data_IF_724225767683
#
_entry.id   IF_724225767683
#
_cell.length_a   1.000
_cell.length_b   1.000
_cell.length_c   1.000
_cell.angle_alpha   90.00
_cell.angle_beta   90.00
_cell.angle_gamma   90.00
#
_symmetry.space_group_name_H-M   'P 1'
#
loop_
_entity.id
_entity.type
_entity.pdbx_description
1 polymer ?
#
# COMPACT_ATOMS: atom_id res chain seq x y z
N UNK A 1 -4.72 -18.11 1.89
CA UNK A 1 -3.54 -17.28 3.09
C UNK A 1 -3.60 -17.07 4.12
N UNK A 2 -4.64 -17.33 4.75
CA UNK A 2 -4.30 -17.26 6.71
C UNK A 2 -4.85 -19.16 6.54
N UNK A 3 -4.07 -19.14 7.95
CA UNK A 3 -3.73 -20.86 8.16
C UNK A 3 -3.92 -21.02 9.81
N UNK A 4 -4.79 -21.99 10.25
CA UNK A 4 -4.99 -22.30 11.70
C UNK A 4 -3.91 -22.84 12.12
N UNK A 5 -2.91 -23.69 11.90
CA UNK A 5 -1.98 -24.64 12.54
C UNK A 5 -0.64 -24.16 12.08
N UNK A 6 0.59 -24.23 12.97
CA UNK A 6 1.62 -24.10 12.22
C UNK A 6 2.48 -24.91 11.56
N UNK A 7 2.01 -26.34 12.08
CA UNK A 7 2.97 -27.54 12.06
C UNK A 7 3.07 -27.70 10.89
N UNK A 8 2.54 -27.35 9.21
CA UNK A 8 2.72 -27.59 7.95
C UNK A 8 3.55 -26.57 7.22
N UNK A 9 4.25 -25.89 8.34
CA UNK A 9 4.55 -24.89 7.35
C UNK A 9 6.20 -25.46 6.33
N UNK A 10 6.37 -25.54 4.96
CA UNK A 10 7.78 -25.37 4.27
C UNK A 10 8.35 -24.21 4.44
N UNK A 11 9.58 -23.83 4.40
CA UNK A 11 10.14 -22.66 4.47
C UNK A 11 9.61 -21.34 3.77
N UNK A 12 9.33 -21.94 3.04
CA UNK A 12 9.12 -20.88 1.53
C UNK A 12 7.53 -20.52 1.12
N UNK A 13 6.47 -20.79 1.94
CA UNK A 13 4.95 -20.16 1.75
C UNK A 13 5.09 -19.11 2.78
N UNK A 14 4.15 -18.09 2.37
CA UNK A 14 3.80 -16.67 3.01
C UNK A 14 2.37 -16.54 3.51
N UNK A 15 2.17 -16.80 4.69
CA UNK A 15 1.24 -16.57 5.54
C UNK A 15 1.08 -15.55 6.23
N UNK A 16 -0.77 -15.24 6.16
CA UNK A 16 -1.23 -14.47 7.26
C UNK A 16 -1.86 -15.32 8.33
N UNK A 17 -1.66 -14.51 9.65
CA UNK A 17 -2.43 -14.75 10.92
C UNK A 17 -4.01 -14.53 10.55
N UNK A 18 -4.59 -15.83 10.83
CA UNK A 18 -6.10 -15.49 10.74
C UNK A 18 -6.74 -14.22 11.43
N UNK A 19 -6.13 -13.78 12.59
CA UNK A 19 -6.75 -12.82 13.93
C UNK A 19 -6.13 -12.02 13.40
N UNK A 20 -5.34 -11.29 12.53
CA UNK A 20 -5.26 -10.46 12.20
C UNK A 20 -5.30 -9.81 10.70
N UNK A 21 -5.71 -10.69 9.48
CA UNK A 21 -5.38 -10.80 8.23
C UNK A 21 -4.34 -10.07 7.84
N UNK A 22 -4.52 -9.22 7.03
CA UNK A 22 -3.16 -8.35 6.53
C UNK A 22 -2.87 -6.94 7.61
N UNK A 23 -3.53 -6.54 8.58
CA UNK A 23 -3.97 -5.05 8.98
C UNK A 23 -2.78 -5.54 10.16
N UNK A 24 -1.80 -5.66 10.29
CA UNK A 24 -0.50 -5.76 10.97
C UNK A 24 0.32 -4.22 10.59
N UNK A 25 -0.05 -3.55 9.96
CA UNK A 25 0.33 -1.92 9.34
C UNK A 25 -0.22 -1.10 10.39
N UNK A 26 0.32 0.48 10.89
CA UNK A 26 -0.29 1.19 10.91
C UNK A 26 -0.19 2.36 10.14
N UNK A 27 -1.11 2.34 9.10
CA UNK A 27 -0.62 3.60 8.36
C UNK A 27 -0.69 5.04 9.33
N UNK A 28 -0.10 6.53 9.01
CA UNK A 28 -0.16 7.63 9.05
C UNK A 28 -1.52 8.10 8.31
N UNK A 29 -2.82 8.52 9.36
CA UNK A 29 -3.58 9.23 8.68
C UNK A 29 -4.13 10.54 8.33
N UNK A 30 -3.95 11.18 7.33
CA UNK A 30 -3.85 12.75 6.94
C UNK A 30 -4.99 13.30 7.87
N UNK A 31 -4.71 14.76 8.63
CA UNK A 31 -5.38 15.26 8.99
C UNK A 31 -6.70 15.70 8.46
N UNK A 32 -6.86 15.98 7.15
CA UNK A 32 -8.13 16.30 6.63
C UNK A 32 -8.91 14.53 6.67
N UNK A 33 -8.57 13.33 6.77
CA UNK A 33 -8.89 11.75 6.52
C UNK A 33 -9.13 11.98 8.12
N UNK A 34 -8.66 12.45 8.94
CA UNK A 34 -9.00 11.93 10.40
C UNK A 34 -10.19 13.04 10.59
N UNK A 35 -10.07 14.54 10.30
CA UNK A 35 -11.05 15.53 10.11
C UNK A 35 -12.45 14.85 9.49
N UNK A 36 -12.38 13.94 8.54
CA UNK A 36 -13.80 13.14 8.22
C UNK A 36 -14.46 12.57 8.33
N UNK A 37 -13.25 11.46 9.14
CA UNK A 37 -13.99 10.68 10.63
C UNK A 37 -14.55 10.71 11.68
N UNK A 38 -13.90 12.06 12.19
CA UNK A 38 -14.40 12.25 13.18
C UNK A 38 -16.02 13.97 12.81
N UNK A 39 -16.08 14.21 11.33
CA UNK A 39 -17.21 14.69 11.68
C UNK A 39 -18.08 13.84 10.91
N UNK A 40 -18.15 12.72 10.47
CA UNK A 40 -18.91 11.21 10.42
C UNK A 40 -20.37 11.10 11.19
N UNK A 41 -21.37 11.23 10.91
CA UNK A 41 -22.38 10.88 11.59
C UNK A 41 -23.14 9.34 11.38
N UNK A 42 -22.45 8.56 10.49
CA UNK A 42 -22.96 7.09 10.04
C UNK A 42 -22.72 6.39 11.48
N UNK A 43 -23.88 5.86 11.86
CA UNK A 43 -23.67 5.27 13.09
C UNK A 43 -23.02 4.00 12.73
N UNK A 44 -22.66 3.18 11.29
CA UNK A 44 -22.06 2.00 11.15
C UNK A 44 -20.77 2.42 10.79
N UNK A 45 -20.55 3.36 11.45
CA UNK A 45 -18.65 4.15 11.04
C UNK A 45 -18.34 4.64 12.80
N UNK A 46 -19.42 4.77 13.77
CA UNK A 46 -18.95 4.36 15.40
C UNK A 46 -17.87 3.90 15.82
N UNK A 47 -17.74 3.09 15.18
CA UNK A 47 -16.33 1.97 16.43
C UNK A 47 -15.33 2.40 15.58
N UNK A 48 -15.11 2.94 14.17
CA UNK A 48 -14.16 3.29 13.47
C UNK A 48 -13.73 5.12 14.22
N UNK A 49 -15.15 5.15 14.19
CA UNK A 49 -14.60 7.13 15.06
C UNK A 49 -13.86 6.95 16.36
N UNK A 50 -14.19 5.78 17.25
CA UNK A 50 -14.26 6.02 18.17
C UNK A 50 -12.69 5.11 18.72
N UNK A 51 -12.17 4.46 17.38
CA UNK A 51 -10.45 3.61 17.44
C UNK A 51 -9.64 5.74 17.06
N UNK A 52 -10.26 6.71 16.37
CA UNK A 52 -9.46 7.76 16.31
C UNK A 52 -9.50 8.51 17.24
N UNK A 53 -10.59 8.33 17.69
CA UNK A 53 -10.59 9.73 19.10
C UNK A 53 -10.49 8.72 20.37
N UNK A 54 -9.60 7.51 20.05
CA UNK A 54 -8.96 6.87 21.60
C UNK A 54 -7.56 6.99 21.10
N UNK A 55 -6.99 7.26 19.78
CA UNK A 55 -5.85 7.72 19.32
C UNK A 55 -5.27 9.06 19.63
N UNK A 56 -6.38 9.86 19.66
CA UNK A 56 -6.15 11.67 19.58
C UNK A 56 -6.23 11.89 21.29
N UNK A 57 -7.18 11.02 22.37
CA UNK A 57 -7.00 10.78 23.97
C UNK A 57 -5.74 10.45 24.36
N UNK A 58 -4.98 9.72 23.45
CA UNK A 58 -3.27 8.74 23.76
C UNK A 58 -2.79 10.18 23.37
N UNK A 59 -2.52 10.80 22.45
CA UNK A 59 -1.79 12.06 22.10
C UNK A 59 -0.59 11.74 21.08
N UNK A 60 -0.28 10.22 21.72
CA UNK A 60 0.82 9.57 20.89
C UNK A 60 0.79 9.63 19.51
N UNK A 61 1.97 10.50 18.60
CA UNK A 61 2.04 10.53 17.56
C UNK A 61 1.21 11.53 16.50
N UNK A 62 -0.06 11.74 17.80
CA UNK A 62 -0.70 13.28 17.51
C UNK A 62 -0.46 14.41 16.93
N UNK A 63 -0.41 15.09 15.73
CA UNK A 63 0.47 16.38 15.38
C UNK A 63 -0.56 17.05 14.20
N UNK A 64 -0.77 18.22 13.66
CA UNK A 64 -0.98 18.74 13.14
C UNK A 64 -1.49 18.02 11.26
N UNK A 65 -0.27 17.45 11.36
CA UNK A 65 -0.03 16.67 9.93
C UNK A 65 -1.06 15.36 9.97
N UNK A 66 -1.44 15.18 11.28
CA UNK A 66 -2.66 14.07 11.83
C UNK A 66 -1.99 12.37 12.38
N UNK A 67 -2.23 11.32 12.34
CA UNK A 67 -1.93 10.42 13.08
C UNK A 67 -1.00 9.26 12.89
N UNK A 68 -0.42 9.68 13.11
CA UNK A 68 1.29 9.12 12.50
C UNK A 68 1.54 7.58 13.49
N UNK A 69 2.22 6.91 12.78
CA UNK A 69 2.84 5.93 13.90
C UNK A 69 3.33 5.94 15.34
N UNK A 70 3.03 5.22 16.17
CA UNK A 70 3.67 5.60 17.38
C UNK A 70 4.54 5.02 17.18
N UNK A 71 5.73 5.63 18.38
CA UNK A 71 7.27 5.42 18.16
C UNK A 71 7.24 4.11 18.30
N UNK A 72 6.91 3.30 19.62
CA UNK A 72 6.92 2.05 19.71
C UNK A 72 6.83 0.87 18.16
N UNK A 73 5.74 1.07 17.79
CA UNK A 73 5.67 0.35 16.77
C UNK A 73 6.54 0.94 15.16
N UNK A 74 7.67 2.16 15.31
CA UNK A 74 8.27 2.53 14.73
C UNK A 74 9.47 1.02 14.50
N UNK A 75 10.12 1.35 15.77
CA UNK A 75 11.14 0.29 16.23
C UNK A 75 10.67 -1.05 15.89
N UNK A 76 9.80 -1.36 16.10
CA UNK A 76 9.66 -2.95 15.80
C UNK A 76 9.46 -3.52 14.66
N UNK A 77 7.99 -2.57 14.51
CA UNK A 77 7.72 -2.60 12.57
C UNK A 77 9.31 -2.59 11.70
N UNK A 78 10.51 -1.34 12.01
CA UNK A 78 11.14 -1.65 11.55
C UNK A 78 12.24 -2.05 11.44
N UNK A 79 12.78 -3.08 12.63
CA UNK A 79 13.44 -4.15 13.25
C UNK A 79 13.15 -5.55 12.03
N UNK A 80 12.21 -5.60 11.75
CA UNK A 80 11.95 -6.90 11.15
C UNK A 80 10.38 -7.26 10.04
N UNK A 81 10.18 -5.99 9.01
CA UNK A 81 9.08 -6.43 8.64
C UNK A 81 8.64 -6.86 7.82
N UNK A 82 9.86 -7.75 6.87
CA UNK A 82 9.53 -8.79 6.00
C UNK A 82 8.88 -10.21 6.89
N UNK A 83 9.23 -10.42 8.15
CA UNK A 83 9.45 -11.92 8.97
C UNK A 83 7.52 -11.44 9.49
N UNK A 84 7.46 -9.88 10.31
CA UNK A 84 6.21 -9.53 11.02
C UNK A 84 4.93 -8.97 10.57
N UNK A 85 4.99 -8.65 9.03
CA UNK A 85 4.27 -8.11 8.21
C UNK A 85 2.63 -9.28 8.18
N UNK A 86 1.70 -9.00 8.47
CA UNK A 86 0.41 -10.17 8.22
C UNK A 86 0.65 -11.05 9.17
N UNK A 87 1.50 -11.50 10.47
CA UNK A 87 2.03 -12.43 11.26
C UNK A 87 2.22 -11.33 13.34
N UNK A 88 2.57 -11.31 13.12
CA UNK A 88 2.69 -10.56 14.78
C UNK A 88 1.00 -9.97 15.06
N UNK A 89 0.22 -10.26 15.70
CA UNK A 89 -0.73 -9.87 16.79
C UNK A 89 -0.34 -8.79 17.57
N UNK A 90 0.52 -8.55 18.04
CA UNK A 90 1.22 -7.55 18.91
C UNK A 90 1.37 -6.15 17.57
N UNK A 91 1.33 -6.09 16.69
CA UNK A 91 1.59 -4.74 16.06
C UNK A 91 0.26 -4.95 14.43
N UNK A 92 -0.87 -5.17 15.34
CA UNK A 92 -1.88 -5.18 15.09
C UNK A 92 -2.51 -3.32 14.84
N UNK A 93 -3.02 -3.34 13.98
CA UNK A 93 -3.53 -1.72 13.50
C UNK A 93 -4.68 -1.62 14.72
N UNK A 94 -4.68 -0.28 15.26
CA UNK A 94 -5.40 0.20 16.14
C UNK A 94 -6.90 0.68 15.72
N UNK A 95 -7.03 0.24 14.20
CA UNK A 95 -8.20 0.61 14.02
C UNK A 95 -8.77 -0.32 13.25
N UNK A 96 -8.26 -2.21 13.73
CA UNK A 96 -9.28 -3.36 13.53
C UNK A 96 -9.67 -3.69 14.22
N UNK A 97 -11.26 -3.61 14.10
CA UNK A 97 -12.47 -4.07 15.04
C UNK A 97 -12.55 -5.61 15.06
N UNK A 98 -11.71 -5.92 15.80
CA UNK A 98 -11.82 -7.42 16.06
C UNK A 98 -13.31 -8.33 16.45
N UNK A 99 -13.76 -7.79 17.48
CA UNK A 99 -15.21 -7.45 18.09
C UNK A 99 -16.10 -7.80 16.56
N UNK A 100 -15.88 -7.07 15.44
CA UNK A 100 -16.73 -6.69 14.68
C UNK A 100 -16.47 -7.53 13.28
N UNK A 101 -15.57 -8.86 13.50
CA UNK A 101 -15.08 -9.55 12.40
C UNK A 101 -14.32 -9.33 11.68
N UNK A 102 -13.22 -8.57 12.52
CA UNK A 102 -11.47 -8.06 11.63
C UNK A 102 -12.07 -7.09 10.88
N UNK A 103 -12.63 -6.56 10.64
CA UNK A 103 -13.43 -5.07 9.77
C UNK A 103 -12.66 -4.23 9.99
N UNK A 104 -11.94 -3.68 9.00
CA UNK A 104 -11.27 -1.76 8.95
C UNK A 104 -11.99 -0.90 9.66
N UNK A 105 -12.09 -0.14 10.43
CA UNK A 105 -13.07 0.72 11.09
C UNK A 105 -12.94 2.24 10.67
N UNK A 106 -11.11 2.46 9.86
CA UNK A 106 -11.09 3.34 9.32
C UNK A 106 -11.89 3.42 7.42
N UNK A 107 -12.70 2.13 7.49
CA UNK A 107 -12.12 1.80 5.61
C UNK A 107 -12.72 2.66 4.48
N UNK A 108 -13.14 3.60 4.83
CA UNK A 108 -13.99 4.78 4.03
C UNK A 108 -13.16 5.77 4.06
N UNK A 109 -12.29 5.92 4.98
CA UNK A 109 -11.32 7.14 4.71
C UNK A 109 -9.55 6.37 5.24
N UNK A 110 -9.55 5.61 4.71
CA UNK A 110 -7.87 4.85 4.84
C UNK A 110 -6.93 5.30 4.06
N UNK A 111 -5.92 5.46 4.56
CA UNK A 111 -4.72 6.19 3.50
C UNK A 111 -4.39 5.24 2.35
N UNK A 112 -3.43 6.16 1.51
CA UNK A 112 -3.18 5.60 0.32
C UNK A 112 -3.09 3.89 0.19
N UNK A 113 -1.67 3.68 1.22
CA UNK A 113 -1.15 2.19 1.24
C UNK A 113 -1.92 1.24 1.69
N UNK A 114 -3.07 1.34 2.07
CA UNK A 114 -3.91 0.64 2.61
C UNK A 114 -5.35 0.73 1.24
N UNK A 115 -5.88 1.97 1.28
CA UNK A 115 -6.27 1.74 -0.07
C UNK A 115 -5.91 0.93 -1.25
N UNK A 116 -4.61 0.74 -1.73
CA UNK A 116 -3.84 0.56 -2.63
C UNK A 116 -3.12 -1.22 -2.51
N UNK A 117 -3.23 -1.36 -1.44
CA UNK A 117 -2.57 -2.52 -1.37
C UNK A 117 -3.59 -4.38 -1.22
N UNK A 118 -3.03 -5.07 -2.03
CA UNK A 118 -3.67 -6.37 -2.12
C UNK A 118 -2.74 -7.08 -2.13
N UNK A 119 -3.30 -8.45 -1.68
CA UNK A 119 -2.47 -9.87 -1.76
C UNK A 119 -2.40 -10.16 -3.24
N UNK A 120 -3.12 -10.16 -3.79
CA UNK A 120 -3.68 -10.67 -5.42
C UNK A 120 -4.12 -9.37 -6.33
N UNK A 121 -3.45 -9.21 -7.59
CA UNK A 121 -3.47 -8.12 -8.46
C UNK A 121 -4.43 -8.74 -9.69
N UNK A 122 -5.75 -8.24 -10.14
CA UNK A 122 -6.39 -8.58 -11.52
C UNK A 122 -5.45 -8.36 -12.31
N UNK A 123 -4.98 -9.17 -13.05
CA UNK A 123 -4.19 -8.75 -14.43
C UNK A 123 -2.17 -9.45 -13.64
N UNK A 124 -1.92 -9.88 -12.86
CA UNK A 124 -0.95 -10.09 -12.27
C UNK A 124 0.22 -8.65 -12.25
N UNK A 125 1.55 -8.82 -12.61
CA UNK A 125 2.32 -7.45 -12.60
C UNK A 125 1.70 -6.48 -13.01
N UNK A 126 1.58 -6.46 -14.45
CA UNK A 126 0.22 -5.17 -15.09
C UNK A 126 -0.46 -4.99 -13.89
N UNK A 127 -1.17 -5.64 -13.30
CA UNK A 127 -2.00 -4.99 -12.18
C UNK A 127 -1.53 -4.60 -11.12
N UNK A 128 -0.19 -5.04 -10.64
CA UNK A 128 0.49 -4.48 -9.40
C UNK A 128 1.09 -3.08 -10.04
N UNK A 129 2.00 -3.05 -11.07
CA UNK A 129 2.46 -1.92 -11.52
C UNK A 129 1.33 -0.34 -11.32
N UNK A 130 -0.17 -0.69 -11.89
CA UNK A 130 -0.90 0.52 -12.19
C UNK A 130 -1.38 0.50 -10.80
N UNK A 131 -1.21 -0.53 -9.60
CA UNK A 131 -1.97 -0.03 -8.00
C UNK A 131 -0.80 0.82 -7.52
N UNK A 132 0.57 0.19 -7.94
CA UNK A 132 1.57 1.05 -7.20
C UNK A 132 1.91 2.85 -7.83
N UNK A 133 1.26 3.15 -9.02
CA UNK A 133 1.20 3.91 -9.56
C UNK A 133 -0.08 5.27 -8.85
N UNK A 134 -1.15 4.27 -8.62
CA UNK A 134 -1.46 4.83 -8.23
C UNK A 134 -1.73 5.52 -6.20
N UNK A 135 -1.25 4.32 -5.69
CA UNK A 135 -0.34 4.27 -4.76
C UNK A 135 0.76 5.23 -4.48
N UNK A 136 1.62 5.88 -5.27
CA UNK A 136 2.15 7.05 -5.57
C UNK A 136 1.68 8.10 -5.89
N UNK A 137 0.79 8.63 -6.62
CA UNK A 137 -0.51 9.46 -6.49
C UNK A 137 -1.22 10.06 -5.70
N UNK A 138 -1.78 9.11 -4.79
CA UNK A 138 -2.59 9.03 -3.62
C UNK A 138 -1.92 9.44 -2.49
N UNK A 139 -0.57 8.99 -2.39
CA UNK A 139 0.23 9.35 -1.23
C UNK A 139 0.85 10.89 -1.43
N UNK A 140 0.84 11.24 -2.70
CA UNK A 140 1.42 12.83 -2.97
C UNK A 140 0.31 13.62 -2.80
N UNK A 141 -0.65 13.16 -2.95
CA UNK A 141 -2.40 13.99 -2.92
C UNK A 141 -2.35 14.22 -1.49
N UNK A 142 -2.25 13.12 -0.75
CA UNK A 142 -2.31 12.69 0.92
C UNK A 142 -1.27 14.36 1.59
N UNK A 143 -0.17 13.63 0.88
CA UNK A 143 1.32 14.75 1.64
C UNK A 143 1.23 16.45 1.37
N UNK A 144 0.28 16.70 -0.31
CA UNK A 144 0.18 17.77 -0.09
C UNK A 144 -1.04 18.66 0.11
N UNK A 145 -1.96 17.90 0.11
CA UNK A 145 -3.40 18.35 0.98
C UNK A 145 -3.04 18.91 2.43
N UNK A 146 -2.55 17.85 3.00
CA UNK A 146 -2.27 17.83 4.97
C UNK A 146 -1.06 18.73 4.81
N UNK A 147 0.13 19.44 4.39
CA UNK A 147 0.71 20.76 4.44
C UNK A 147 0.08 21.74 3.96
N UNK A 148 -1.21 21.69 2.66
CA UNK A 148 -1.64 22.94 2.97
C UNK A 148 -2.72 22.85 3.69
N UNK A 149 -3.43 21.89 4.32
CA UNK A 149 -4.35 22.25 5.52
C UNK A 149 -3.70 23.07 6.44
N UNK A 150 -2.23 22.84 7.36
CA UNK A 150 -1.70 23.23 8.53
C UNK A 150 -1.12 24.86 7.74
N UNK A 151 -1.31 25.02 6.72
CA UNK A 151 -0.45 26.37 6.06
C UNK A 151 -2.18 27.45 6.18
N UNK A 152 -3.12 27.23 5.79
CA UNK A 152 -4.12 27.63 5.49
C UNK A 152 -5.25 27.90 6.96
N UNK A 153 -4.53 26.89 7.84
CA UNK A 153 -5.15 27.05 9.35
C UNK A 153 -4.20 27.36 10.19
N UNK A 154 -2.69 28.00 9.21
CA UNK A 154 -1.98 28.58 9.87
C UNK A 154 -1.67 28.51 11.55
N UNK A 155 -0.98 27.20 11.45
CA UNK A 155 -0.44 26.90 12.84
C UNK A 155 0.58 27.34 13.71
N UNK A 156 0.66 28.49 13.27
CA UNK A 156 1.80 29.85 13.68
C UNK A 156 3.70 29.27 13.41
N UNK A 157 4.47 30.20 13.49
CA UNK A 157 5.32 29.76 12.49
C UNK A 157 6.72 29.38 13.26
N UNK A 158 6.58 28.87 14.87
CA UNK A 158 7.41 28.11 15.67
C UNK A 158 6.89 26.54 15.05
N UNK A 159 5.67 26.50 15.39
CA UNK A 159 4.79 25.38 15.10
C UNK A 159 5.13 24.79 13.51
N UNK A 160 5.15 25.55 12.41
CA UNK A 160 5.46 25.28 11.25
C UNK A 160 7.49 24.90 11.40
N UNK A 161 8.26 25.19 12.10
CA UNK A 161 9.34 25.05 12.54
C UNK A 161 9.68 23.63 12.61
N UNK A 162 8.88 23.16 13.87
CA UNK A 162 8.90 21.94 14.63
C UNK A 162 8.58 21.00 13.37
N UNK A 163 7.80 21.19 12.75
CA UNK A 163 6.63 20.08 11.24
C UNK A 163 7.69 20.10 10.48
N UNK A 164 8.25 21.26 9.89
CA UNK A 164 8.94 21.33 8.66
C UNK A 164 10.73 21.61 9.32
N UNK A 165 11.01 20.53 9.52
CA UNK A 165 12.92 21.24 9.99
C UNK A 165 13.21 21.27 9.12
N UNK A 166 14.56 22.15 9.11
CA UNK A 166 15.14 22.99 7.42
C UNK A 166 16.02 21.37 7.15
N UNK A 167 16.42 21.04 8.11
CA UNK A 167 17.38 19.44 8.25
C UNK A 167 16.87 18.47 8.67
N UNK A 168 16.53 17.43 7.82
CA UNK A 168 16.36 16.17 8.05
C UNK A 168 17.21 15.50 8.77
N UNK A 169 17.82 16.51 9.87
CA UNK A 169 18.58 15.70 10.86
C UNK A 169 18.23 13.93 11.17
N UNK A 170 18.53 12.94 10.85
CA UNK A 170 18.21 11.49 11.20
C UNK A 170 18.26 11.96 12.34
N UNK A 171 17.29 12.14 13.25
CA UNK A 171 16.82 11.57 14.38
C UNK A 171 17.78 10.41 14.59
N UNK A 172 18.34 10.73 15.54
CA UNK A 172 19.38 9.71 15.39
C UNK A 172 18.94 7.88 16.04
N UNK A 173 17.46 7.52 15.57
CA UNK A 173 17.07 6.51 16.23
C UNK A 173 16.69 6.69 17.69
N UNK A 174 17.08 7.41 18.57
CA UNK A 174 17.05 7.67 19.81
C UNK A 174 15.51 8.10 20.61
N UNK A 175 14.66 7.17 20.07
CA UNK A 175 13.26 6.96 21.03
C UNK A 175 13.72 6.85 22.36
N UNK A 176 13.38 8.06 23.25
CA UNK A 176 13.01 7.89 24.84
C UNK A 176 12.21 7.17 25.24
N UNK A 177 12.66 6.48 26.60
CA UNK A 177 11.73 6.07 27.10
C UNK A 177 10.24 6.29 27.12
N UNK A 178 10.25 7.56 27.78
CA UNK A 178 8.52 7.68 27.48
C UNK A 178 8.11 7.24 26.37
N UNK A 179 8.47 7.89 25.02
CA UNK A 179 8.30 7.79 23.90
C UNK A 179 7.87 6.22 23.23
N UNK A 180 8.77 5.28 24.02
CA UNK A 180 8.87 3.89 23.83
C UNK A 180 7.74 3.24 24.65
N UNK A 181 7.21 4.18 25.52
CA UNK A 181 6.39 3.42 26.82
C UNK A 181 4.71 3.89 26.51
N UNK A 182 4.75 4.66 25.18
CA UNK A 182 3.70 5.18 24.56
C UNK A 182 3.09 6.78 25.29
N UNK A 183 3.88 7.32 26.12
CA UNK A 183 3.58 8.31 26.88
C UNK A 183 3.79 9.43 25.71
N UNK A 184 3.02 10.42 25.73
CA UNK A 184 2.67 11.69 25.32
C UNK A 184 3.38 12.44 26.01
N UNK A 185 4.28 13.41 25.21
CA UNK A 185 4.84 14.88 26.10
C UNK A 185 3.82 15.86 25.62
N UNK A 186 3.48 16.25 26.82
CA UNK A 186 2.10 18.07 26.60
C UNK A 186 2.86 19.24 26.17
N UNK A 187 4.69 19.17 26.40
CA UNK A 187 5.52 20.41 26.20
C UNK A 187 5.20 20.40 24.71
N UNK A 188 5.80 19.06 24.05
CA UNK A 188 6.22 18.84 22.61
C UNK A 188 4.59 18.67 21.96
N UNK A 189 3.39 18.25 22.80
CA UNK A 189 2.71 18.52 21.91
C UNK A 189 1.74 20.28 21.69
N UNK A 190 2.49 20.99 23.08
CA UNK A 190 1.59 22.31 22.51
C UNK A 190 2.84 23.43 21.60
N UNK A 191 4.30 22.98 21.50
CA UNK A 191 5.14 23.37 20.11
C UNK A 191 4.40 22.80 19.17
N UNK A 192 4.19 21.26 18.71
CA UNK A 192 3.84 20.80 17.69
C UNK A 192 2.68 21.83 17.08
N UNK A 193 1.38 22.28 18.00
CA UNK A 193 -0.12 22.55 17.46
C UNK A 193 0.01 24.19 17.61
N UNK A 194 0.58 25.05 18.53
CA UNK A 194 1.27 26.43 18.32
C UNK A 194 -0.20 26.75 19.03
N UNK A 195 -0.97 27.51 18.34
CA UNK A 195 -2.58 28.25 19.00
C UNK A 195 -3.64 27.48 18.83
N UNK A 196 -3.70 26.22 18.26
CA UNK A 196 -5.07 24.80 18.02
C UNK A 196 -4.34 24.11 19.19
N UNK A 197 -3.36 24.19 20.38
CA UNK A 197 -3.32 23.03 21.52
C UNK A 197 -3.93 23.64 22.37
N UNK A 198 -5.04 22.45 22.42
CA UNK A 198 -6.27 21.63 22.82
C UNK A 198 -7.18 22.05 22.23
N UNK A 199 -7.37 22.41 20.79
CA UNK A 199 -8.17 22.08 19.65
C UNK A 199 -8.30 21.06 18.66
N UNK A 200 -7.53 20.28 18.94
CA UNK A 200 -7.26 19.07 17.93
C UNK A 200 -7.85 18.74 17.00
N UNK A 201 -9.40 18.46 17.86
CA UNK A 201 -10.34 17.85 17.21
C UNK A 201 -10.63 18.91 15.93
N UNK A 202 -11.21 20.02 16.68
CA UNK A 202 -11.22 21.24 15.06
C UNK A 202 -10.66 21.40 14.55
N UNK A 203 -9.38 21.45 15.02
CA UNK A 203 -7.97 21.65 13.90
C UNK A 203 -8.85 20.31 12.35
N UNK A 204 -8.60 19.07 13.15
CA UNK A 204 -8.59 18.04 11.90
C UNK A 204 -10.27 18.52 10.94
N UNK A 205 -11.74 18.61 11.82
CA UNK A 205 -12.76 19.20 11.42
C UNK A 205 -12.31 20.18 10.43
N UNK A 206 -11.89 21.20 10.80
CA UNK A 206 -11.39 21.99 9.68
C UNK A 206 -10.43 21.87 8.38
N UNK A 207 -9.45 20.87 8.81
CA UNK A 207 -8.94 20.80 7.51
C UNK A 207 -9.76 19.41 6.60
N UNK A 208 -11.01 18.71 7.09
CA UNK A 208 -11.58 18.34 5.96
C UNK A 208 -12.84 19.22 5.15
N UNK A 209 -13.15 20.06 5.75
CA UNK A 209 -13.69 21.40 5.45
C UNK A 209 -13.74 21.71 4.33
N UNK A 210 -11.74 22.43 3.93
CA UNK A 210 -10.74 22.93 2.99
C UNK A 210 -11.06 21.79 2.29
N UNK A 211 -10.80 20.59 2.42
CA UNK A 211 -10.45 19.91 1.57
C UNK A 211 -11.73 19.17 0.96
N UNK A 212 -12.68 19.13 1.54
CA UNK A 212 -13.84 18.81 0.94
C UNK A 212 -14.90 19.48 -0.46
N UNK A 213 -14.83 20.90 -0.05
CA UNK A 213 -14.86 21.50 -1.29
C UNK A 213 -14.25 21.77 -2.88
N UNK A 214 -13.03 20.92 -2.79
CA UNK A 214 -11.78 20.71 -4.17
C UNK A 214 -12.04 19.76 -4.65
N UNK A 215 -12.50 20.24 -6.13
CA UNK A 215 -12.00 19.98 -7.25
C UNK A 215 -10.39 19.17 -7.52
N UNK A 216 -10.19 18.64 -8.73
CA UNK A 216 -9.20 17.54 -9.13
C UNK A 216 -8.19 18.70 -9.40
N UNK A 217 -8.94 20.01 -10.42
CA UNK A 217 -7.67 21.04 -10.58
C UNK A 217 -7.21 22.02 -9.35
N UNK A 218 -8.08 22.05 -8.38
CA UNK A 218 -7.30 22.54 -7.29
C UNK A 218 -6.50 21.60 -6.91
N UNK A 219 -6.78 20.61 -6.37
CA UNK A 219 -6.30 19.57 -5.72
C UNK A 219 -4.30 19.64 -6.84
N UNK A 220 -4.41 19.26 -7.67
CA UNK A 220 -3.46 19.68 -8.92
C UNK A 220 -2.39 20.62 -8.98
N UNK A 221 -3.51 21.78 -8.46
CA UNK A 221 -2.82 23.07 -8.23
C UNK A 221 -1.82 22.93 -6.90
N UNK A 222 -2.39 22.40 -6.04
CA UNK A 222 -2.07 22.21 -4.59
C UNK A 222 -0.55 21.68 -4.56
N UNK A 223 -0.79 20.46 -5.22
CA UNK A 223 0.12 19.67 -5.27
C UNK A 223 1.21 19.52 -6.30
N UNK A 224 0.75 20.81 -7.42
CA UNK A 224 1.57 21.34 -8.59
C UNK A 224 2.28 19.90 -9.43
N UNK A 225 3.08 19.70 -9.80
CA UNK A 225 4.08 18.97 -10.62
C UNK A 225 4.64 17.32 -10.36
N UNK A 226 4.28 16.99 -8.95
CA UNK A 226 4.42 15.95 -8.45
C UNK A 226 3.41 15.35 -8.78
N UNK A 227 2.23 15.69 -8.45
CA UNK A 227 0.71 15.01 -8.76
C UNK A 227 0.88 14.99 -10.32
N UNK A 228 1.09 15.71 -10.80
CA UNK A 228 1.21 15.59 -12.61
C UNK A 228 1.54 14.69 -13.14
N UNK A 229 2.96 14.50 -12.64
CA UNK A 229 3.76 13.44 -13.03
C UNK A 229 2.91 12.29 -12.59
N UNK A 230 2.38 11.65 -11.31
CA UNK A 230 2.04 10.17 -11.18
C UNK A 230 0.48 10.16 -11.75
N UNK A 231 -0.06 11.45 -11.63
CA UNK A 231 -1.42 10.84 -12.82
C UNK A 231 -1.04 10.61 -13.81
N UNK A 232 -0.17 11.04 -14.67
CA UNK A 232 -0.21 10.50 -15.96
C UNK A 232 0.83 9.13 -16.02
N UNK A 233 1.40 8.78 -14.79
CA UNK A 233 1.68 7.21 -14.30
C UNK A 233 0.60 6.22 -14.57
N UNK A 234 -0.35 7.12 -13.67
CA UNK A 234 -1.29 6.22 -13.41
C UNK A 234 -2.48 6.10 -14.32
N UNK A 235 -2.27 7.16 -15.43
CA UNK A 235 -3.33 7.13 -16.85
C UNK A 235 -2.50 6.01 -17.71
N UNK A 236 -1.26 5.71 -17.48
CA UNK A 236 -0.17 4.82 -18.54
C UNK A 236 -0.52 3.73 -17.88
N UNK A 237 -1.12 3.29 -16.68
CA UNK A 237 -0.90 1.70 -16.14
C UNK A 237 -2.37 1.54 -16.09
N UNK A 238 -3.54 2.52 -16.27
CA UNK A 238 -4.69 2.14 -16.82
C UNK A 238 -5.15 1.46 -17.81
N UNK A 239 -3.90 1.81 -18.88
CA UNK A 239 -4.02 2.23 -20.79
C UNK A 239 -3.78 0.73 -20.53
N UNK A 240 -2.50 0.40 -19.74
CA UNK A 240 -2.15 -1.12 -19.91
C UNK A 240 -3.22 -2.17 -19.57
N UNK A 241 -3.57 -2.13 -18.15
CA UNK A 241 -4.64 -2.70 -17.64
C UNK A 241 -5.86 -2.98 -18.30
N UNK A 242 -6.40 -1.94 -19.32
CA UNK A 242 -7.38 -2.02 -20.00
C UNK A 242 -7.03 -2.36 -21.40
N UNK A 243 -5.55 -2.62 -22.20
CA UNK A 243 -5.42 -3.23 -23.06
C UNK A 243 -5.21 -4.94 -23.36
N UNK A 244 -5.34 -5.65 -24.07
CA UNK A 244 -5.31 -6.90 -24.73
C UNK A 244 -4.20 -6.97 -25.54
N UNK A 245 -3.47 -6.44 -25.73
CA UNK A 245 -2.15 -6.19 -26.66
C UNK A 245 -1.34 -7.26 -26.16
N UNK A 246 -0.74 -8.30 -26.93
CA UNK A 246 0.29 -8.57 -26.84
C UNK A 246 1.22 -8.64 -27.44
N UNK A 247 2.88 -8.13 -26.88
CA UNK A 247 4.28 -8.14 -27.79
C UNK A 247 3.77 -8.45 -28.98
N UNK A 248 4.79 -8.09 -30.08
CA UNK A 248 5.18 -8.62 -30.93
C UNK A 248 6.15 -9.28 -31.05
N UNK A 249 7.45 -8.79 -29.42
CA UNK A 249 8.12 -10.36 -29.14
C UNK A 249 8.41 -10.28 -28.09
N UNK A 250 8.33 -11.49 -27.47
CA UNK A 250 8.36 -12.26 -26.37
C UNK A 250 9.31 -13.26 -25.87
N UNK A 251 9.89 -12.91 -24.46
CA UNK A 251 11.01 -13.59 -24.03
C UNK A 251 10.69 -14.16 -22.57
N UNK A 252 10.89 -15.21 -22.36
CA UNK A 252 10.59 -15.95 -20.59
C UNK A 252 11.46 -14.73 -19.51
N UNK A 253 10.36 -14.39 -18.97
CA UNK A 253 10.85 -13.16 -17.66
C UNK A 253 11.62 -14.40 -16.72
N UNK A 254 11.68 -13.41 -15.43
CA UNK A 254 12.65 -14.01 -14.36
C UNK A 254 11.29 -14.18 -13.31
N UNK A 255 11.23 -15.35 -12.97
CA UNK A 255 10.69 -15.66 -11.40
C UNK A 255 11.42 -17.58 -11.11
N UNK A 256 10.97 -17.62 -9.81
CA UNK A 256 11.13 -18.32 -8.90
C UNK A 256 10.01 -19.37 -8.05
N UNK A 257 11.07 -20.67 -8.70
CA UNK A 257 10.10 -21.91 -8.25
C UNK A 257 10.50 -22.20 -6.92
N UNK A 258 8.68 -21.92 -6.37
CA UNK A 258 8.84 -22.44 -4.96
C UNK A 258 8.14 -23.69 -4.96
N UNK A 259 7.48 -24.38 -5.71
CA UNK A 259 7.55 -25.86 -5.54
C UNK A 259 7.30 -26.77 -6.50
N UNK A 260 8.09 -28.13 -6.63
CA UNK A 260 7.85 -29.33 -7.65
C UNK A 260 6.72 -30.27 -7.32
N UNK A 261 5.79 -30.22 -8.25
CA UNK A 261 4.26 -31.01 -8.25
C UNK A 261 4.68 -31.83 -9.27
N UNK A 262 3.82 -32.83 -9.05
CA UNK A 262 3.76 -34.57 -10.00
C UNK A 262 4.01 -33.62 -11.31
N UNK A 263 2.64 -32.95 -11.75
CA UNK A 263 2.44 -32.31 -12.91
C UNK A 263 2.76 -31.12 -13.02
N UNK A 264 3.08 -30.24 -11.89
CA UNK A 264 3.10 -28.45 -12.08
C UNK A 264 4.23 -28.09 -11.44
N UNK A 265 4.93 -26.79 -11.73
CA UNK A 265 5.17 -26.27 -10.63
C UNK A 265 4.68 -25.10 -10.10
N UNK A 266 4.81 -24.82 -8.77
CA UNK A 266 4.29 -23.60 -8.67
C UNK A 266 5.70 -22.18 -8.33
N UNK A 267 5.39 -21.18 -8.67
CA UNK A 267 6.06 -20.00 -8.61
C UNK A 267 5.57 -19.06 -8.46
N UNK A 268 6.41 -18.29 -8.27
CA UNK A 268 6.29 -16.94 -8.11
C UNK A 268 6.95 -15.78 -8.82
N UNK A 269 6.44 -14.99 -9.39
CA UNK A 269 6.72 -13.87 -10.57
C UNK A 269 6.94 -12.56 -10.28
N UNK A 270 5.71 -12.09 -9.49
CA UNK A 270 5.70 -10.72 -9.92
C UNK A 270 5.53 -10.21 -8.14
N UNK A 271 5.14 -11.31 -7.07
CA UNK A 271 5.20 -10.82 -5.74
C UNK A 271 5.21 -12.45 -4.99
N UNK A 272 5.28 -12.55 -3.94
CA UNK A 272 5.64 -13.91 -3.26
C UNK A 272 4.30 -14.06 -2.37
N UNK A 273 3.11 -13.94 -2.44
CA UNK A 273 1.98 -13.54 -2.26
C UNK A 273 0.70 -13.99 -2.91
N UNK A 274 0.89 -14.13 -4.27
CA UNK A 274 0.24 -14.74 -5.34
C UNK A 274 1.11 -15.45 -6.42
N UNK A 275 1.62 -16.67 -5.45
CA UNK A 275 2.09 -17.50 -6.85
C UNK A 275 0.78 -18.43 -7.56
N UNK A 276 1.38 -18.96 -8.33
CA UNK A 276 0.68 -19.45 -9.68
C UNK A 276 1.12 -21.01 -9.84
N UNK A 277 0.37 -21.52 -10.62
CA UNK A 277 0.89 -23.27 -10.88
C UNK A 277 0.83 -22.74 -12.48
N UNK A 278 2.30 -23.48 -12.66
CA UNK A 278 2.26 -23.94 -14.58
C UNK A 278 2.40 -25.59 -14.67
N UNK A 279 1.77 -25.75 -15.55
CA UNK A 279 1.80 -27.25 -15.64
C UNK A 279 3.16 -27.49 -16.53
N UNK A 280 3.61 -28.70 -16.08
CA UNK A 280 4.98 -29.21 -16.63
C UNK A 280 5.32 -29.44 -18.29
N UNK A 281 3.77 -29.55 -18.74
CA UNK A 281 3.87 -29.24 -20.44
C UNK A 281 4.38 -28.33 -21.04
N UNK A 282 3.95 -26.62 -20.09
CA UNK A 282 3.64 -25.02 -20.75
C UNK A 282 5.46 -25.01 -19.86
N UNK A 283 5.66 -25.40 -18.98
CA UNK A 283 7.35 -25.39 -18.80
C UNK A 283 8.02 -25.55 -19.86
N UNK A 284 8.04 -26.87 -20.37
CA UNK A 284 8.89 -27.17 -21.56
C UNK A 284 8.80 -25.94 -22.96
N UNK A 285 7.53 -25.46 -22.90
CA UNK A 285 7.00 -24.70 -24.08
C UNK A 285 7.49 -22.75 -23.83
N UNK A 286 8.02 -22.61 -22.49
CA UNK A 286 8.48 -21.48 -22.41
C UNK A 286 10.07 -21.25 -23.39
N UNK A 287 10.65 -21.68 -23.54
CA UNK A 287 11.97 -21.50 -23.76
C UNK A 287 11.64 -21.42 -25.47
N UNK A 288 10.59 -21.92 -26.19
CA UNK A 288 10.74 -21.18 -27.61
C UNK A 288 10.10 -19.52 -27.34
N UNK A 289 9.72 -18.82 -26.46
CA UNK A 289 10.55 -17.47 -26.42
C UNK A 289 11.71 -17.00 -26.03
N UNK A 290 12.09 -16.56 -26.80
CA UNK A 290 13.62 -16.28 -26.36
C UNK A 290 14.17 -14.92 -27.28
N UNK A 291 12.93 -14.19 -27.77
CA UNK A 291 12.59 -12.68 -28.15
C UNK A 291 12.61 -12.36 -29.75
N UNK A 292 12.21 -13.94 -30.79
CA UNK A 292 12.12 -13.99 -31.86
C UNK A 292 9.79 -13.05 -31.75
N UNK A 293 9.88 -12.96 -32.70
CA UNK A 293 8.65 -12.93 -33.59
C UNK A 293 7.57 -14.05 -32.62
N UNK A 294 6.24 -13.46 -31.86
CA UNK A 294 5.54 -14.03 -31.22
C UNK A 294 4.86 -14.90 -31.61
N UNK A 295 4.30 -14.62 -33.17
CA UNK A 295 3.66 -15.26 -34.29
C UNK A 295 4.50 -16.57 -34.58
N UNK A 296 5.88 -16.83 -34.35
CA UNK A 296 6.59 -17.47 -35.29
C UNK A 296 7.08 -18.38 -33.55
N UNK A 297 7.19 -18.25 -32.79
CA UNK A 297 7.36 -18.70 -31.62
C UNK A 297 6.03 -19.56 -31.37
N UNK A 298 4.98 -18.93 -31.78
CA UNK A 298 3.78 -19.91 -31.44
C UNK A 298 3.48 -20.94 -32.46
N UNK A 299 3.97 -21.05 -33.85
CA UNK A 299 3.84 -21.62 -35.36
C UNK A 299 5.25 -23.04 -34.84
N UNK A 300 5.92 -22.72 -33.76
CA UNK A 300 7.15 -23.70 -33.38
C UNK A 300 6.10 -24.60 -32.25
N UNK A 301 5.63 -23.98 -31.49
CA UNK A 301 5.32 -24.85 -30.23
C UNK A 301 4.23 -25.20 -31.02
N UNK A 302 3.01 -25.19 -31.70
CA UNK A 302 2.17 -26.12 -32.71
C UNK A 302 3.14 -26.99 -33.00
N UNK A 303 4.16 -26.84 -34.17
CA UNK A 303 4.71 -27.64 -35.02
C UNK A 303 5.31 -29.05 -33.99
N UNK A 304 5.93 -28.57 -33.00
CA UNK A 304 6.80 -29.04 -32.11
C UNK A 304 6.65 -30.50 -30.71
N UNK A 305 5.46 -29.19 -30.24
CA UNK A 305 4.62 -30.13 -29.01
C UNK A 305 3.36 -30.42 -29.22
N UNK A 306 2.93 -30.46 -30.55
CA UNK A 306 1.38 -30.74 -31.13
C UNK A 306 0.45 -29.66 -30.41
N UNK A 307 0.97 -28.71 -29.86
CA UNK A 307 -0.26 -28.05 -28.74
C UNK A 307 -0.25 -26.65 -29.21
N UNK A 308 -1.69 -25.86 -29.67
CA UNK A 308 -1.74 -24.83 -29.67
C UNK A 308 -1.97 -23.47 -28.20
N UNK A 309 -1.14 -23.13 -27.97
CA UNK A 309 -1.07 -22.00 -27.42
C UNK A 309 -2.69 -21.13 -27.43
N UNK A 310 -3.36 -20.71 -26.58
CA UNK A 310 -4.51 -19.46 -27.07
C UNK A 310 -3.91 -18.09 -26.46
N UNK A 311 -4.36 -17.51 -27.07
CA UNK A 311 -4.04 -15.78 -27.07
C UNK A 311 -4.37 -15.60 -25.82
N UNK A 312 -5.70 -16.12 -25.11
CA UNK A 312 -5.73 -15.39 -23.43
C UNK A 312 -4.55 -16.26 -22.53
N UNK A 313 -4.15 -17.50 -22.96
CA UNK A 313 -2.99 -18.27 -21.90
C UNK A 313 -1.45 -17.16 -22.50
N UNK A 314 -1.15 -16.85 -23.29
CA UNK A 314 -0.09 -15.56 -23.93
C UNK A 314 -0.34 -14.63 -22.85
N UNK A 315 -2.01 -14.11 -23.12
CA UNK A 315 -2.11 -12.87 -22.13
C UNK A 315 -1.78 -12.75 -20.97
N UNK A 316 -2.09 -14.16 -20.15
CA UNK A 316 -2.18 -14.45 -18.91
C UNK A 316 -0.86 -14.54 -18.62
N UNK A 317 0.08 -15.51 -19.29
CA UNK A 317 1.58 -15.42 -18.94
C UNK A 317 2.43 -13.91 -19.12
N UNK A 318 2.21 -13.27 -20.06
CA UNK A 318 2.52 -11.93 -19.88
C UNK A 318 2.33 -11.24 -18.94
N UNK A 319 0.89 -11.27 -18.21
CA UNK A 319 0.20 -10.30 -17.54
C UNK A 319 1.33 -10.24 -16.11
N UNK A 320 1.40 -11.93 -15.93
CA UNK A 320 2.07 -12.33 -14.94
C UNK A 320 3.63 -12.26 -14.91
N UNK A 321 3.85 -11.30 -15.71
CA UNK A 321 5.81 -11.13 -16.14
C UNK A 321 6.27 -13.03 -16.84
N UNK A 322 5.62 -13.85 -16.41
CA UNK A 322 6.21 -15.11 -16.89
C UNK A 322 6.69 -15.03 -18.37
N UNK A 323 6.17 -14.17 -19.12
CA UNK A 323 6.51 -13.44 -20.66
C UNK A 323 6.67 -12.58 -20.92
N UNK A 324 7.90 -11.70 -20.77
CA UNK A 324 8.00 -10.34 -20.99
C UNK A 324 8.48 -9.50 -22.76
N UNK A 325 8.08 -8.77 -22.71
CA UNK A 325 8.60 -8.09 -24.04
C UNK A 325 10.58 -7.95 -23.71
N UNK A 326 11.15 -7.98 -24.60
CA UNK A 326 12.59 -7.83 -24.88
C UNK A 326 13.32 -6.55 -24.04
N UNK A 327 12.33 -5.63 -24.65
CA UNK A 327 12.70 -3.74 -24.01
C UNK A 327 12.19 -4.07 -22.37
N UNK A 328 11.11 -4.70 -21.31
CA UNK A 328 10.66 -4.54 -20.35
C UNK A 328 11.41 -5.12 -19.29
N UNK A 329 13.11 -5.87 -19.37
CA UNK A 329 14.12 -6.72 -19.11
C UNK A 329 15.03 -5.38 -18.10
#
# INVERSE_FOLDING_TARGET
>A
MCVEDDSKRTRTDISFNPQTKCCNYIPDLPNYLVGRILAGQDPNSASGRATVEARLRAGIAVTPLGLGQPPSFQVLYGHSRDSLFGRSRTLRCPHYLEDEGGRCGVWNHRAALCATWYCKYVRGQVGLNFWTAMHQLLSVVEKSLTRWCVLELDVGAEALKHLFPASASPSNGRIDARSLDGIADPAEARELWGHWAGRETEFYMECDRLVEVLDWRAVTAIGGPEIGIFSSLVCEGYRKIMSDEIPTRLKVGSFNTIRTGQDFYRISSYNGYDPIDLPKSLMTMLPYFDGRPTVEALQMVAAKEDTILSQDLIRRLVDFGVLISPGDS
#
